data_IF_695623552250
#
_entry.id   IF_695623552250
#
_cell.length_a   1.000
_cell.length_b   1.000
_cell.length_c   1.000
_cell.angle_alpha   90.00
_cell.angle_beta   90.00
_cell.angle_gamma   90.00
#
_symmetry.space_group_name_H-M   'P 1'
#
loop_
_entity.id
_entity.type
_entity.pdbx_description
1 polymer ?
#
# COMPACT_ATOMS: atom_id res chain seq x y z
N UNK A 1 14.83 13.79 10.52
CA UNK A 1 14.10 12.91 9.22
C UNK A 1 14.86 12.35 7.93
N UNK A 2 15.07 10.81 7.60
CA UNK A 2 15.33 10.00 6.87
C UNK A 2 13.89 9.29 6.13
N UNK A 3 14.55 9.41 4.57
CA UNK A 3 13.00 8.74 3.90
C UNK A 3 13.29 7.73 3.23
N UNK A 4 13.31 6.77 3.04
CA UNK A 4 13.04 5.77 1.87
C UNK A 4 13.52 6.02 0.56
N UNK A 5 13.68 4.81 -0.59
CA UNK A 5 13.20 5.67 -1.92
C UNK A 5 11.76 5.16 -2.15
N UNK A 6 11.14 5.21 -2.95
CA UNK A 6 9.82 5.51 -3.81
C UNK A 6 9.73 4.56 -4.18
N UNK A 7 8.56 2.96 -3.89
CA UNK A 7 8.59 1.88 -4.57
C UNK A 7 7.11 1.96 -5.20
N UNK A 8 6.89 1.28 -6.07
CA UNK A 8 5.66 0.90 -7.01
C UNK A 8 5.05 -0.10 -6.09
N UNK A 9 3.51 0.23 -6.06
CA UNK A 9 2.54 -1.38 -5.54
C UNK A 9 1.65 -0.59 -6.64
N UNK A 10 1.59 -2.22 -7.13
CA UNK A 10 0.78 -2.48 -8.37
C UNK A 10 -0.13 -3.00 -8.23
N UNK A 11 -1.41 -2.61 -8.34
CA UNK A 11 -2.33 -3.71 -8.66
C UNK A 11 -2.71 -4.06 -10.11
N UNK A 12 -2.61 -5.47 -10.23
CA UNK A 12 -2.63 -5.60 -11.68
C UNK A 12 -3.88 -6.08 -12.09
N UNK A 13 -4.58 -5.52 -12.67
CA UNK A 13 -5.95 -6.05 -13.18
C UNK A 13 -6.56 -6.73 -14.05
N UNK A 14 -5.36 -7.48 -14.84
CA UNK A 14 -5.22 -8.93 -15.50
C UNK A 14 -5.09 -10.09 -14.46
N UNK A 15 -4.05 -10.22 -13.26
CA UNK A 15 -3.61 -10.87 -12.75
C UNK A 15 -4.22 -11.33 -11.27
N UNK A 16 -4.41 -10.06 -10.99
CA UNK A 16 -4.57 -9.73 -9.49
C UNK A 16 -5.44 -8.14 -9.44
N UNK A 17 -6.63 -8.10 -9.71
CA UNK A 17 -7.26 -6.92 -9.18
C UNK A 17 -7.44 -6.17 -8.05
N UNK A 18 -7.36 -6.36 -6.78
CA UNK A 18 -7.94 -6.01 -5.80
C UNK A 18 -6.65 -6.63 -4.55
N UNK A 19 -5.20 -6.60 -4.81
CA UNK A 19 -4.15 -7.34 -4.19
C UNK A 19 -2.90 -6.75 -4.77
N UNK A 20 -2.09 -6.17 -4.40
CA UNK A 20 -0.88 -5.77 -4.76
C UNK A 20 0.35 -7.32 -4.48
N UNK A 21 1.45 -7.56 -5.40
CA UNK A 21 2.92 -8.00 -5.01
C UNK A 21 3.24 -7.34 -3.57
N UNK A 22 3.87 -8.48 -2.95
CA UNK A 22 5.07 -8.10 -1.76
C UNK A 22 5.46 -6.57 -2.11
N UNK A 23 5.86 -5.57 -1.55
CA UNK A 23 6.69 -4.37 -1.62
C UNK A 23 7.73 -4.47 -0.32
N UNK A 24 9.15 -4.55 -0.79
CA UNK A 24 9.71 -4.72 0.32
C UNK A 24 10.54 -3.25 0.65
N UNK A 25 10.15 -2.50 1.79
CA UNK A 25 10.86 -1.22 1.79
C UNK A 25 12.13 -0.91 1.70
N UNK A 26 13.16 -2.14 2.32
CA UNK A 26 14.80 -2.32 2.06
C UNK A 26 14.61 -2.68 3.67
N UNK A 27 14.10 -1.68 4.43
CA UNK A 27 14.51 -1.89 5.71
C UNK A 27 13.39 -1.21 6.62
N UNK A 28 13.02 -1.44 7.61
CA UNK A 28 11.79 -1.12 8.63
C UNK A 28 11.47 0.28 8.93
N UNK A 29 10.73 0.72 8.65
CA UNK A 29 10.10 1.97 9.06
C UNK A 29 8.66 2.34 10.37
N UNK A 30 9.16 3.28 11.00
CA UNK A 30 8.37 3.23 11.66
C UNK A 30 6.55 3.73 11.33
N UNK A 31 6.89 4.52 10.05
CA UNK A 31 5.90 5.06 9.32
C UNK A 31 6.25 4.89 7.66
N UNK A 32 5.24 5.27 6.90
CA UNK A 32 5.19 5.07 5.44
C UNK A 32 4.20 6.12 5.00
N UNK A 33 5.21 7.04 3.81
CA UNK A 33 4.36 8.16 2.83
C UNK A 33 3.53 7.11 1.87
N UNK A 34 1.90 6.97 1.05
CA UNK A 34 1.81 6.43 0.56
C UNK A 34 0.70 7.66 -0.35
N UNK A 35 1.37 7.19 -1.40
CA UNK A 35 0.50 8.14 -2.86
C UNK A 35 -0.59 7.38 -3.17
N UNK A 36 -1.79 7.58 -3.12
CA UNK A 36 -2.66 6.95 -3.48
C UNK A 36 -3.01 7.06 -5.06
N UNK A 37 -3.12 6.73 -6.22
CA UNK A 37 -3.54 6.62 -7.31
C UNK A 37 -5.33 7.17 -7.57
N UNK A 38 -5.75 7.72 -8.56
CA UNK A 38 -7.01 7.70 -9.26
C UNK A 38 -7.47 5.87 -9.18
N UNK A 39 -8.25 5.39 -8.25
CA UNK A 39 -8.83 3.72 -8.19
C UNK A 39 -10.23 3.81 -7.91
N UNK A 40 -11.17 2.67 -8.17
CA UNK A 40 -12.60 2.23 -8.56
C UNK A 40 -12.86 2.41 -7.14
N UNK A 41 -14.50 2.49 -6.81
CA UNK A 41 -14.93 2.82 -4.91
C UNK A 41 -14.67 1.56 -4.60
N UNK A 42 -13.62 1.73 -3.22
CA UNK A 42 -13.12 0.45 -2.86
C UNK A 42 -12.41 0.99 -1.42
N UNK A 43 -12.45 -0.20 -0.40
CA UNK A 43 -12.29 0.44 1.23
C UNK A 43 -10.77 -0.02 0.95
N UNK A 44 -9.59 0.75 1.16
CA UNK A 44 -7.98 0.45 1.08
C UNK A 44 -7.52 0.18 2.19
N UNK A 45 -6.77 -1.24 2.45
CA UNK A 45 -6.30 -1.96 3.39
C UNK A 45 -4.96 -2.30 3.07
N UNK A 46 -3.67 -1.74 3.89
CA UNK A 46 -2.46 -2.39 4.18
C UNK A 46 -2.41 -3.36 5.06
N UNK A 47 -1.53 -4.35 4.27
CA UNK A 47 -1.00 -5.48 5.07
C UNK A 47 0.11 -5.38 5.11
N UNK A 48 0.61 -6.19 5.95
CA UNK A 48 2.19 -6.23 6.38
C UNK A 48 2.29 -7.80 7.23
N UNK A 49 3.96 -8.08 6.93
CA UNK A 49 4.25 -9.14 7.12
C UNK A 49 6.06 -8.71 8.16
N UNK A 50 6.09 -9.53 9.12
CA UNK A 50 7.53 -9.87 9.45
C UNK A 50 8.51 -10.25 9.01
N UNK A 51 8.64 -11.08 7.58
CA UNK A 51 8.99 -12.11 6.72
C UNK A 51 8.95 -12.17 5.10
N UNK A 52 9.62 -11.92 4.43
CA UNK A 52 9.54 -12.24 3.28
C UNK A 52 8.86 -13.41 2.42
N UNK A 53 7.45 -12.91 1.46
CA UNK A 53 6.86 -14.19 1.32
C UNK A 53 5.86 -14.95 2.43
N UNK A 54 5.85 -14.32 3.86
CA UNK A 54 5.09 -15.00 4.99
C UNK A 54 3.56 -14.84 4.64
N UNK A 55 3.09 -14.72 5.88
CA UNK A 55 1.68 -13.90 6.14
C UNK A 55 1.28 -12.75 6.31
N UNK A 56 0.52 -12.45 5.67
CA UNK A 56 0.47 -10.48 5.95
C UNK A 56 -1.17 -10.53 5.98
N UNK A 57 -0.63 -9.51 7.08
CA UNK A 57 -2.27 -9.25 7.91
C UNK A 57 -2.52 -7.79 7.71
N UNK A 58 -3.68 -7.79 7.91
CA UNK A 58 -4.53 -6.08 7.80
C UNK A 58 -4.06 -5.50 9.15
N UNK A 59 -3.34 -4.42 8.75
CA UNK A 59 -2.34 -3.38 9.79
C UNK A 59 -3.76 -2.25 9.56
N UNK A 60 -3.98 -2.03 10.72
CA UNK A 60 -5.47 -0.89 11.15
C UNK A 60 -6.63 -1.63 10.44
N UNK A 61 -7.32 0.22 10.42
CA UNK A 61 -8.39 -0.30 9.58
C UNK A 61 -8.25 0.19 8.04
N UNK A 62 -9.42 0.08 7.50
CA UNK A 62 -9.49 -0.09 6.14
C UNK A 62 -10.01 1.60 5.71
N UNK A 63 -9.31 2.10 5.15
CA UNK A 63 -9.81 3.59 4.45
C UNK A 63 -11.00 3.49 3.12
N UNK A 64 -12.31 4.00 2.83
CA UNK A 64 -13.02 4.17 1.85
C UNK A 64 -12.53 5.09 1.11
N UNK A 65 -12.59 4.96 -0.20
CA UNK A 65 -11.76 5.69 -0.82
C UNK A 65 -12.95 5.92 -2.71
N UNK A 66 -13.43 7.01 -2.97
CA UNK A 66 -14.33 6.89 -3.85
C UNK A 66 -13.78 6.55 -5.16
N UNK A 67 -14.70 6.63 -6.49
CA UNK A 67 -14.21 6.55 -7.82
C UNK A 67 -13.89 8.08 -8.09
N UNK A 68 -12.44 8.30 -8.32
CA UNK A 68 -12.60 9.57 -8.72
C UNK A 68 -11.82 10.44 -7.38
N UNK A 69 -12.07 10.02 -6.62
CA UNK A 69 -11.22 11.02 -5.34
C UNK A 69 -9.88 10.60 -5.21
N UNK A 70 -8.92 9.96 -6.13
CA UNK A 70 -7.62 9.26 -5.33
C UNK A 70 -6.63 10.67 -5.47
N UNK A 71 -5.33 10.66 -6.21
CA UNK A 71 -4.38 10.95 -6.16
C UNK A 71 -3.87 12.55 -5.29
N UNK A 72 -3.95 11.76 -4.14
CA UNK A 72 -3.39 12.55 -3.13
C UNK A 72 -2.54 11.72 -1.65
N UNK A 73 -1.40 11.89 -1.17
CA UNK A 73 -0.94 11.41 -0.24
C UNK A 73 -1.37 11.68 1.17
N UNK A 74 -0.75 10.30 1.92
CA UNK A 74 -1.12 10.22 2.64
C UNK A 74 -0.09 9.72 4.08
N UNK A 75 0.07 9.47 5.15
CA UNK A 75 1.28 8.76 6.13
C UNK A 75 0.49 7.65 6.83
N UNK A 76 0.44 6.52 7.11
CA UNK A 76 0.40 5.13 7.38
C UNK A 76 1.31 5.47 8.46
N UNK A 77 1.19 5.03 9.76
CA UNK A 77 2.11 3.83 10.86
C UNK A 77 2.41 3.02 10.67
N UNK A 78 3.37 2.35 10.79
CA UNK A 78 3.89 0.76 9.87
C UNK A 78 4.72 0.15 11.07
N UNK A 79 4.76 1.13 12.66
CA UNK A 79 5.10 0.58 13.88
C UNK A 79 6.12 -0.88 13.39
N UNK A 80 7.21 -0.55 12.62
CA UNK A 80 8.35 -1.40 12.22
C UNK A 80 8.43 -2.52 11.31
N UNK A 81 7.06 -2.47 9.74
CA UNK A 81 6.96 -3.27 9.18
C UNK A 81 8.04 -2.97 8.29
N UNK A 82 8.16 -3.90 7.44
CA UNK A 82 9.40 -4.04 6.25
C UNK A 82 8.45 -4.14 4.99
N UNK A 83 7.87 -5.26 5.05
CA UNK A 83 6.92 -6.05 3.73
C UNK A 83 5.53 -5.52 3.76
N UNK A 84 5.12 -5.40 2.70
CA UNK A 84 4.04 -5.00 2.97
C UNK A 84 2.90 -4.91 1.51
N UNK A 85 1.88 -5.33 1.56
CA UNK A 85 0.80 -5.00 0.54
C UNK A 85 -0.09 -4.30 0.32
N UNK A 86 -0.67 -3.61 -0.40
CA UNK A 86 -1.91 -2.53 -0.53
C UNK A 86 -3.19 -3.73 -1.16
N UNK A 87 -4.54 -3.83 -0.44
CA UNK A 87 -5.29 -4.39 -1.14
C UNK A 87 -6.34 -3.37 -0.95
N UNK A 88 -7.56 -3.44 -1.88
CA UNK A 88 -8.67 -2.87 -2.33
C UNK A 88 -10.40 -3.91 -1.93
N UNK A 89 -11.16 -3.54 -1.48
CA UNK A 89 -12.15 -4.36 -1.45
C UNK A 89 -12.74 -4.89 -2.26
N UNK A 90 -12.65 -4.31 -3.82
CA UNK A 90 -13.37 -4.31 -4.88
C UNK A 90 -12.04 -4.06 -5.66
N UNK A 91 -12.52 -5.21 -6.93
CA UNK A 91 -11.84 -5.35 -8.23
C UNK A 91 -11.57 -4.01 -8.72
N UNK A 92 -10.47 -3.77 -9.61
CA UNK A 92 -10.30 -2.52 -10.13
C UNK A 92 -9.90 -3.14 -11.57
N UNK A 93 -10.75 -2.15 -12.36
CA UNK A 93 -10.66 -1.89 -13.69
C UNK A 93 -9.77 -1.86 -14.40
N UNK A 94 -8.74 -1.34 -14.00
CA UNK A 94 -7.29 -0.89 -14.78
C UNK A 94 -5.98 -0.40 -13.71
N UNK A 95 -5.10 -0.94 -14.16
CA UNK A 95 -3.76 -1.16 -13.46
C UNK A 95 -3.80 0.31 -12.54
N UNK A 96 -3.78 0.06 -11.21
CA UNK A 96 -3.63 0.79 -10.50
C UNK A 96 -1.96 1.13 -9.69
N UNK A 97 -1.39 2.16 -9.63
CA UNK A 97 0.43 2.28 -9.03
C UNK A 97 0.04 2.96 -8.09
N UNK A 98 0.19 2.57 -6.74
CA UNK A 98 0.46 3.15 -5.49
C UNK A 98 1.80 3.18 -5.57
N UNK A 99 2.29 4.57 -5.02
CA UNK A 99 3.85 4.79 -4.66
C UNK A 99 4.00 4.90 -2.94
N UNK A 100 4.80 4.10 -2.37
CA UNK A 100 5.36 3.99 -1.44
C UNK A 100 6.69 3.98 -1.13
N UNK A 101 6.85 4.78 0.48
CA UNK A 101 8.03 5.14 0.68
C UNK A 101 7.68 5.46 2.43
N UNK A 102 9.09 4.12 2.89
CA UNK A 102 9.39 4.15 4.20
C UNK A 102 9.84 5.85 5.01
N UNK A 103 9.32 6.17 6.10
CA UNK A 103 9.67 7.40 6.73
C UNK A 103 10.01 7.35 8.32
N UNK A 104 10.98 8.31 8.61
CA UNK A 104 11.16 8.39 9.99
C UNK A 104 11.59 9.82 10.38
N UNK A 105 10.65 10.26 11.29
CA UNK A 105 10.63 11.65 11.46
C UNK A 105 12.62 11.84 12.48
#
# INVERSE_FOLDING_TARGET
MIHGTWLPATITYATDDDLTPEVDLVRQWEQMCLIIPTIDSANLTIYVSETTGGTFYALGKSQTINAGTGLYATTVNLGGYRYIKIGTSAAQTANRIFRVCGYRS
#
